data_IF_375822589798
#
_entry.id   IF_375822589798
#
_cell.length_a   1.000
_cell.length_b   1.000
_cell.length_c   1.000
_cell.angle_alpha   90.00
_cell.angle_beta   90.00
_cell.angle_gamma   90.00
#
_symmetry.space_group_name_H-M   'P 1'
#
loop_
_entity.id
_entity.type
_entity.pdbx_description
1 polymer ?
#
# COMPACT_ATOMS: atom_id res chain seq x y z
N UNK A 1 53.69 9.54 29.63
CA UNK A 1 52.71 10.59 28.51
C UNK A 1 52.16 9.65 27.30
N UNK A 2 52.89 8.10 27.14
CA UNK A 2 52.91 7.22 25.78
C UNK A 2 51.20 6.51 25.96
N UNK A 3 50.71 5.94 27.65
CA UNK A 3 49.19 5.37 27.45
C UNK A 3 48.25 6.55 26.79
N UNK A 4 48.60 7.43 27.45
CA UNK A 4 46.80 8.37 26.88
C UNK A 4 46.92 8.58 25.33
N UNK A 5 48.22 8.69 24.06
CA UNK A 5 48.08 8.83 22.96
C UNK A 5 47.67 7.82 22.02
N UNK A 6 47.58 6.04 23.11
CA UNK A 6 46.80 5.06 22.49
C UNK A 6 45.60 4.92 22.61
N UNK A 7 44.85 5.39 23.93
CA UNK A 7 43.45 5.50 23.81
C UNK A 7 42.50 6.65 23.40
N UNK A 8 43.54 7.74 22.51
CA UNK A 8 42.58 8.16 21.35
C UNK A 8 42.57 8.11 20.19
N UNK A 9 43.69 7.21 19.77
CA UNK A 9 44.15 6.65 18.62
C UNK A 9 43.19 5.10 18.29
N UNK A 10 42.86 4.46 19.17
CA UNK A 10 41.34 3.31 19.20
C UNK A 10 40.09 3.51 19.01
N UNK A 11 40.12 4.87 19.46
CA UNK A 11 38.69 5.65 19.47
C UNK A 11 38.21 6.29 18.12
N UNK A 12 39.48 6.88 17.46
CA UNK A 12 39.20 7.65 16.08
C UNK A 12 38.82 6.42 15.13
N UNK A 13 39.69 5.33 15.11
CA UNK A 13 40.03 3.90 14.31
C UNK A 13 38.00 3.43 14.68
N UNK A 14 37.75 3.77 15.32
CA UNK A 14 36.17 2.83 16.24
C UNK A 14 35.06 3.34 15.54
N UNK A 15 35.32 5.01 15.38
CA UNK A 15 34.59 5.92 14.93
C UNK A 15 34.79 5.85 13.24
N UNK A 16 35.81 5.75 12.66
CA UNK A 16 36.10 5.81 11.75
C UNK A 16 35.12 4.59 10.82
N UNK A 17 35.11 3.39 11.80
CA UNK A 17 34.36 1.90 11.26
C UNK A 17 33.16 1.98 11.33
N UNK A 18 32.46 2.83 12.12
CA UNK A 18 31.14 3.06 11.92
C UNK A 18 30.88 3.66 11.25
N UNK A 19 31.17 4.63 10.74
CA UNK A 19 30.68 5.71 9.67
C UNK A 19 30.77 4.79 8.48
N UNK A 20 31.42 3.49 8.69
CA UNK A 20 31.74 2.23 7.02
C UNK A 20 30.14 1.33 6.69
N UNK A 21 28.90 1.62 7.71
CA UNK A 21 28.22 0.72 7.27
C UNK A 21 27.49 1.27 6.62
N UNK A 22 26.92 1.07 5.20
CA UNK A 22 26.11 1.39 4.25
C UNK A 22 24.74 1.24 4.78
N UNK A 23 24.18 2.31 5.24
CA UNK A 23 22.92 2.62 5.40
C UNK A 23 21.79 2.00 4.60
N UNK A 24 21.66 0.73 4.18
CA UNK A 24 20.24 0.38 3.07
C UNK A 24 19.24 0.05 3.68
N UNK A 25 18.94 1.42 4.27
CA UNK A 25 17.20 1.07 4.01
C UNK A 25 16.87 1.34 3.06
N UNK A 26 16.52 0.27 2.87
CA UNK A 26 14.93 -0.25 1.79
C UNK A 26 13.60 0.47 2.25
N UNK A 27 13.75 1.82 2.05
CA UNK A 27 12.39 1.80 2.93
C UNK A 27 11.66 2.02 1.31
N UNK A 28 10.40 1.13 1.46
CA UNK A 28 9.52 0.65 0.28
C UNK A 28 8.76 2.01 0.52
N UNK A 29 8.74 2.87 -0.81
CA UNK A 29 8.06 4.04 -1.14
C UNK A 29 6.54 4.00 -0.94
N UNK A 30 5.93 3.99 -0.41
CA UNK A 30 4.57 3.94 -0.11
C UNK A 30 3.78 5.39 -0.95
N UNK A 31 2.96 4.99 -2.05
CA UNK A 31 2.67 5.76 -3.22
C UNK A 31 1.88 7.09 -1.88
N UNK A 32 1.52 8.05 -2.41
CA UNK A 32 0.15 9.08 -2.03
C UNK A 32 -1.19 8.91 -2.45
N UNK A 33 -2.02 9.28 -1.72
CA UNK A 33 -3.08 8.85 -1.45
C UNK A 33 -4.10 9.59 -1.81
N UNK A 34 -4.76 9.91 -2.95
CA UNK A 34 -5.79 10.92 -3.88
C UNK A 34 -6.73 11.03 -3.07
N UNK A 35 -7.17 9.89 -2.19
CA UNK A 35 -8.92 9.71 -1.67
C UNK A 35 -8.85 9.12 -0.41
N UNK A 36 -7.97 10.17 0.55
CA UNK A 36 -7.51 8.96 2.39
C UNK A 36 -8.86 8.85 2.71
N UNK A 37 -10.48 9.52 2.60
CA UNK A 37 -11.29 9.16 3.18
C UNK A 37 -11.91 7.33 2.85
N UNK A 38 -11.74 7.36 1.84
CA UNK A 38 -12.13 6.25 0.97
C UNK A 38 -11.20 4.99 1.09
N UNK A 39 -9.42 5.24 0.95
CA UNK A 39 -8.48 4.13 0.86
C UNK A 39 -7.41 4.66 1.66
N UNK A 40 -6.69 3.02 2.19
CA UNK A 40 -5.68 3.29 2.80
C UNK A 40 -5.27 1.81 2.92
N UNK A 41 -3.49 2.48 2.64
CA UNK A 41 -2.65 1.24 2.85
C UNK A 41 -2.44 0.68 4.41
N UNK A 42 -2.86 -0.40 4.64
CA UNK A 42 -2.64 -1.41 5.48
C UNK A 42 -1.31 -2.48 5.39
N UNK A 43 -0.37 -2.24 6.50
CA UNK A 43 0.76 -3.42 6.49
C UNK A 43 0.27 -4.59 7.41
N UNK A 44 0.86 -5.50 6.66
CA UNK A 44 -0.12 -6.91 6.71
C UNK A 44 1.15 -7.77 6.29
N UNK A 45 1.68 -8.58 7.00
CA UNK A 45 3.05 -9.93 7.00
C UNK A 45 3.92 -8.36 6.72
N UNK A 46 4.40 -9.09 5.53
CA UNK A 46 6.14 -8.50 5.21
C UNK A 46 5.94 -6.95 4.01
N UNK A 47 4.33 -6.81 3.78
CA UNK A 47 3.82 -6.64 2.86
C UNK A 47 2.73 -5.59 2.96
N UNK A 48 2.33 -5.20 2.10
CA UNK A 48 0.84 -4.17 2.17
C UNK A 48 -0.71 -4.60 1.37
N UNK A 49 -1.40 -4.43 2.11
CA UNK A 49 -2.76 -4.71 1.32
C UNK A 49 -3.47 -3.54 1.36
N UNK A 50 -4.37 -3.09 0.20
CA UNK A 50 -5.31 -1.52 0.69
C UNK A 50 -6.96 -2.20 1.58
N UNK A 51 -6.74 -0.90 1.76
CA UNK A 51 -8.50 -1.25 2.29
C UNK A 51 -9.40 -0.77 2.23
N UNK A 52 -10.60 -0.10 1.50
CA UNK A 52 -11.28 0.73 0.98
C UNK A 52 -12.46 0.77 1.83
N UNK A 53 -12.61 1.71 2.25
CA UNK A 53 -14.43 1.71 3.13
C UNK A 53 -14.77 2.86 2.65
N UNK A 54 -16.26 2.29 1.73
CA UNK A 54 -17.59 3.06 1.80
C UNK A 54 -18.44 3.60 2.68
N UNK A 55 -18.82 4.61 2.53
CA UNK A 55 -20.29 4.80 3.12
C UNK A 55 -21.52 4.42 2.36
N UNK A 56 -22.56 4.07 4.02
CA UNK A 56 -23.63 3.49 3.53
C UNK A 56 -24.23 3.98 2.08
N UNK A 57 -24.46 4.94 1.99
CA UNK A 57 -25.05 5.57 1.04
C UNK A 57 -24.44 5.28 -0.12
N UNK A 58 -23.10 4.66 -0.50
CA UNK A 58 -22.64 4.41 -1.60
C UNK A 58 -22.24 2.76 -1.44
N UNK A 59 -23.32 2.07 -1.03
CA UNK A 59 -23.10 0.65 -0.86
C UNK A 59 -23.63 0.26 -2.17
N UNK A 60 -22.79 -0.64 -3.04
CA UNK A 60 -22.98 -1.08 -4.02
C UNK A 60 -22.91 -2.24 -4.74
N UNK A 61 -23.25 -2.56 -6.03
CA UNK A 61 -23.01 -4.26 -6.31
C UNK A 61 -22.24 -4.06 -7.02
N UNK A 62 -21.46 -3.50 -7.61
CA UNK A 62 -20.18 -3.14 -8.55
C UNK A 62 -19.58 -2.39 -8.00
N UNK A 63 -18.12 -2.46 -7.60
CA UNK A 63 -16.72 -1.41 -7.19
C UNK A 63 -16.03 -1.96 -8.10
N UNK A 64 -15.15 -0.83 -8.91
CA UNK A 64 -14.70 -0.54 -10.00
C UNK A 64 -13.16 -0.21 -9.18
N UNK A 65 -11.95 -0.56 -9.10
CA UNK A 65 -10.90 0.11 -8.35
C UNK A 65 -9.83 0.15 -9.34
N UNK A 66 -9.00 1.16 -9.95
CA UNK A 66 -7.57 0.53 -10.55
C UNK A 66 -6.80 1.29 -10.10
N UNK A 67 -5.69 0.54 -10.13
CA UNK A 67 -3.92 1.12 -9.27
C UNK A 67 -3.24 1.24 -10.59
N UNK A 68 -1.71 2.18 -10.60
CA UNK A 68 -1.12 1.93 -11.46
C UNK A 68 0.63 1.67 -10.92
N UNK A 69 1.18 0.87 -11.15
CA UNK A 69 2.65 0.33 -10.33
C UNK A 69 3.69 0.63 -11.70
N UNK A 70 4.90 0.67 -11.94
CA UNK A 70 6.20 0.53 -12.34
C UNK A 70 7.01 -0.23 -12.91
N UNK A 71 6.39 -1.23 -12.03
CA UNK A 71 6.87 -2.07 -12.44
C UNK A 71 5.92 -3.43 -13.67
N UNK A 72 6.23 -4.31 -14.56
CA UNK A 72 5.63 -5.27 -14.79
C UNK A 72 4.64 -6.44 -13.89
N UNK A 73 3.63 -6.68 -14.34
CA UNK A 73 3.06 -8.11 -13.76
C UNK A 73 3.96 -9.11 -14.39
N UNK A 74 5.07 -10.05 -13.67
CA UNK A 74 5.16 -10.81 -14.36
C UNK A 74 4.45 -12.40 -14.21
N UNK A 75 3.04 -12.58 -13.47
CA UNK A 75 2.58 -13.05 -12.86
C UNK A 75 1.17 -13.23 -13.58
N UNK A 76 0.34 -14.35 -13.90
CA UNK A 76 -1.06 -14.73 -13.82
C UNK A 76 -1.87 -14.01 -12.73
N UNK A 77 -1.60 -13.35 -11.50
CA UNK A 77 -2.43 -12.93 -10.58
C UNK A 77 -2.11 -11.26 -10.50
N UNK A 78 -3.33 -10.70 -11.07
CA UNK A 78 -3.05 -9.29 -11.10
C UNK A 78 -3.28 -8.40 -9.63
N UNK A 79 -3.78 -9.41 -8.49
CA UNK A 79 -4.35 -8.79 -7.57
C UNK A 79 -5.64 -9.27 -7.21
N UNK A 80 -6.50 -8.66 -5.92
CA UNK A 80 -7.91 -9.11 -5.60
C UNK A 80 -8.42 -8.12 -4.93
N UNK A 81 -9.53 -8.06 -4.99
CA UNK A 81 -10.80 -7.52 -4.66
C UNK A 81 -11.77 -7.98 -4.07
N UNK A 82 -12.13 -7.91 -2.73
CA UNK A 82 -12.97 -8.61 -1.79
C UNK A 82 -13.29 -7.80 -0.78
N UNK A 83 -14.44 -9.01 0.10
CA UNK A 83 -15.26 -8.39 1.62
C UNK A 83 -14.20 -8.25 2.39
N UNK A 84 -13.37 -7.15 3.31
CA UNK A 84 -12.70 -7.07 4.35
C UNK A 84 -13.26 -8.04 5.32
N UNK A 85 -14.89 -8.03 5.76
CA UNK A 85 -15.40 -8.83 6.71
C UNK A 85 -15.58 -10.29 5.82
N UNK A 86 -16.12 -10.90 6.66
CA UNK A 86 -16.82 -12.39 5.91
C UNK A 86 -18.59 -11.62 5.60
N UNK A 87 -19.29 -12.36 4.49
CA UNK A 87 -19.99 -12.04 3.99
C UNK A 87 -21.18 -11.74 4.93
N UNK A 88 -21.31 -12.65 5.91
CA UNK A 88 -22.25 -12.59 6.69
C UNK A 88 -21.74 -11.35 8.52
N UNK A 89 -20.84 -10.89 8.50
CA UNK A 89 -20.94 -9.98 9.22
C UNK A 89 -20.85 -8.52 8.10
N UNK A 90 -20.48 -8.93 7.30
CA UNK A 90 -21.16 -7.63 6.15
C UNK A 90 -22.23 -7.11 5.93
N UNK A 91 -23.06 -8.41 6.03
CA UNK A 91 -24.40 -7.81 5.96
C UNK A 91 -25.23 -7.14 7.44
N UNK A 92 -24.79 -8.52 8.22
CA UNK A 92 -25.24 -7.25 9.55
C UNK A 92 -24.76 -6.37 10.05
N UNK A 93 -23.56 -5.82 9.26
CA UNK A 93 -23.07 -4.34 9.43
C UNK A 93 -23.79 -2.84 8.58
N UNK A 94 -24.32 -3.95 7.02
CA UNK A 94 -24.96 -3.31 6.38
C UNK A 94 -26.50 -2.99 7.12
N UNK A 95 -27.06 -4.02 7.89
CA UNK A 95 -28.71 -3.78 8.21
C UNK A 95 -28.12 -2.74 9.49
N UNK A 96 -26.91 -2.85 10.20
CA UNK A 96 -27.11 -1.87 10.69
C UNK A 96 -26.61 -0.27 10.72
N UNK A 97 -26.32 -0.47 9.46
CA UNK A 97 -26.33 0.71 8.80
C UNK A 97 -24.85 1.45 9.00
N UNK A 98 -23.82 0.30 9.10
CA UNK A 98 -22.85 0.67 9.03
C UNK A 98 -21.71 0.74 7.76
N UNK A 99 -20.57 1.40 7.59
CA UNK A 99 -19.89 1.32 6.67
C UNK A 99 -19.25 0.16 6.07
N UNK A 100 -19.37 -0.04 4.59
CA UNK A 100 -18.85 -1.34 3.94
C UNK A 100 -16.97 -1.56 3.55
N UNK A 101 -16.62 -2.37 3.95
CA UNK A 101 -14.97 -2.39 4.04
C UNK A 101 -14.75 -3.52 2.77
N UNK A 102 -13.60 -3.00 1.77
CA UNK A 102 -13.35 -3.96 0.78
C UNK A 102 -11.20 -3.92 1.16
N UNK A 103 -11.17 -5.39 0.74
CA UNK A 103 -9.81 -5.51 1.28
C UNK A 103 -9.18 -5.69 -0.46
N UNK A 104 -8.27 -5.33 -0.79
CA UNK A 104 -7.09 -5.02 -1.81
C UNK A 104 -5.98 -6.41 -1.56
N UNK A 105 -5.81 -7.32 -2.19
CA UNK A 105 -4.63 -8.07 -2.42
C UNK A 105 -3.40 -7.54 -3.59
N UNK A 106 -2.18 -7.16 -3.27
CA UNK A 106 -1.38 -6.41 -4.80
C UNK A 106 -0.77 -7.66 -4.71
N UNK A 107 -0.73 -7.67 -5.74
CA UNK A 107 -0.01 -8.68 -6.74
C UNK A 107 1.78 -9.33 -6.18
N UNK A 108 2.24 -8.07 -5.77
CA UNK A 108 3.63 -8.37 -5.08
C UNK A 108 3.41 -8.05 -3.68
N UNK A 109 4.34 -8.21 -2.71
CA UNK A 109 4.36 -7.99 -1.05
C UNK A 109 5.42 -6.84 -1.22
N UNK A 110 6.19 -6.92 -1.86
CA UNK A 110 7.48 -5.51 -1.97
C UNK A 110 7.16 -4.39 -2.95
N UNK A 111 5.71 -4.56 -3.66
CA UNK A 111 5.63 -3.24 -4.90
C UNK A 111 4.18 -2.70 -4.03
N UNK A 112 4.19 -1.52 -3.97
CA UNK A 112 2.86 -0.91 -3.36
C UNK A 112 2.10 -0.05 -4.34
N UNK A 113 1.23 -0.36 -5.85
CA UNK A 113 0.74 0.34 -6.68
C UNK A 113 -0.18 1.11 -5.97
N UNK A 114 0.23 2.56 -6.77
CA UNK A 114 -0.63 3.76 -6.46
C UNK A 114 -2.13 3.51 -6.87
N UNK A 115 -2.81 4.03 -6.15
CA UNK A 115 -4.46 4.22 -6.08
C UNK A 115 -4.86 5.42 -7.29
N UNK A 116 -5.30 4.83 -8.59
CA UNK A 116 -5.76 6.21 -9.16
C UNK A 116 -6.92 6.03 -9.51
N UNK A 117 -8.37 5.25 -9.62
CA UNK A 117 -9.36 5.37 -9.60
C UNK A 117 -10.22 4.07 -8.97
N UNK A 118 -11.07 4.99 -7.97
CA UNK A 118 -12.65 4.23 -7.28
C UNK A 118 -13.65 4.59 -8.25
N UNK A 119 -14.26 3.62 -8.91
CA UNK A 119 -15.61 4.14 -9.17
C UNK A 119 -16.69 3.01 -8.49
N UNK A 120 -18.09 3.03 -8.14
CA UNK A 120 -19.32 2.67 -7.95
C UNK A 120 -20.20 2.71 -8.65
N UNK A 121 -20.48 1.85 -9.14
CA UNK A 121 -21.71 1.76 -10.13
C UNK A 121 -21.44 2.41 -11.01
N UNK A 122 -20.18 2.21 -11.68
CA UNK A 122 -19.73 3.79 -13.03
C UNK A 122 -19.25 5.27 -12.51
N UNK A 123 -19.56 5.08 -11.39
CA UNK A 123 -19.51 6.74 -10.96
C UNK A 123 -18.29 6.80 -10.41
N UNK A 124 -17.24 7.42 -10.37
CA UNK A 124 -15.70 7.96 -10.22
C UNK A 124 -15.81 8.38 -9.26
N UNK A 125 -15.83 8.30 -7.43
CA UNK A 125 -15.68 9.05 -6.45
C UNK A 125 -13.98 8.96 -6.11
N UNK A 126 -13.32 8.75 -7.01
CA UNK A 126 -11.45 8.71 -6.35
C UNK A 126 -10.68 9.05 -7.80
N UNK A 127 -10.23 10.17 -7.58
CA UNK A 127 -8.72 9.93 -9.86
C UNK A 127 -7.81 10.56 -8.94
N UNK A 128 -6.42 9.79 -9.25
CA UNK A 128 -5.03 10.24 -9.35
C UNK A 128 -4.90 10.10 -11.03
N UNK A 129 -3.39 10.67 -11.03
CA UNK A 129 -2.57 10.55 -11.94
C UNK A 129 -2.21 8.99 -12.18
N UNK A 130 -1.61 8.17 -12.94
CA UNK A 130 -1.18 7.05 -12.94
C UNK A 130 0.66 7.48 -13.22
N UNK A 131 1.59 6.35 -12.92
CA UNK A 131 2.92 6.63 -13.23
C UNK A 131 2.85 6.98 -14.82
N UNK A 132 3.72 7.57 -14.83
CA UNK A 132 4.24 7.80 -16.12
C UNK A 132 4.96 6.26 -17.38
N UNK A 133 4.93 5.83 -18.64
CA UNK A 133 5.59 4.69 -19.18
C UNK A 133 6.76 5.00 -18.83
N UNK A 134 7.21 3.48 -18.99
CA UNK A 134 6.41 2.69 -19.05
C UNK A 134 5.88 2.30 -17.31
N UNK A 135 4.28 1.29 -17.34
CA UNK A 135 3.67 1.16 -15.93
C UNK A 135 2.75 0.34 -16.32
N UNK A 136 2.42 -0.21 -15.28
CA UNK A 136 1.34 -1.30 -15.36
C UNK A 136 -0.01 -0.88 -14.60
N UNK A 137 -1.26 -1.06 -15.22
CA UNK A 137 -2.01 -0.72 -14.73
C UNK A 137 -2.86 -2.00 -14.31
N UNK A 138 -3.73 -2.11 -12.86
CA UNK A 138 -4.49 -3.42 -12.26
C UNK A 138 -6.04 -2.35 -12.06
N UNK A 139 -6.36 -3.63 -13.11
CA UNK A 139 -8.08 -3.07 -12.68
C UNK A 139 -8.74 -4.34 -11.15
N UNK A 140 -8.90 -3.77 -10.49
CA UNK A 140 -9.77 -4.87 -9.87
C UNK A 140 -11.65 -4.66 -9.61
N UNK A 141 -12.08 -5.88 -9.46
CA UNK A 141 -13.61 -5.25 -9.37
C UNK A 141 -14.52 -6.62 -8.28
N UNK A 142 -14.92 -6.17 -7.92
CA UNK A 142 -15.85 -6.82 -6.95
C UNK A 142 -17.71 -6.44 -6.89
#
# INVERSE_FOLDING_TARGET
MIHTVLRCSAFVIFLLHLWRLPITANAQEIPSIACPNYFQYLKYGNGYIGRITLPLSMSSTRLDVRFSQRYPVQSNYYGRLSLFESQQTTLNNFARGLPISYRVDFPFTNVVPKLTRISINGVTVCAASEYPPPSTALDLQH
#
